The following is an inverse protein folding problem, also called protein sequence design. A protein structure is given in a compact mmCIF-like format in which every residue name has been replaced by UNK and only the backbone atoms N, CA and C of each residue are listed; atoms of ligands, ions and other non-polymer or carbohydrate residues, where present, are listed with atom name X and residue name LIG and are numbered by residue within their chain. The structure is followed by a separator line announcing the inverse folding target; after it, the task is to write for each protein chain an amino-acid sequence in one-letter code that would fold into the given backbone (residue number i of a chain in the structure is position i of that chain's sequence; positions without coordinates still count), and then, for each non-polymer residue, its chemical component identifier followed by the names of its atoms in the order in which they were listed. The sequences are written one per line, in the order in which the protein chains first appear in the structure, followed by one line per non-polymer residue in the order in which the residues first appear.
data_IF_437817127220
#
_entry.id   IF_437817127220
#
_cell.length_a   1.000
_cell.length_b   1.000
_cell.length_c   1.000
_cell.angle_alpha   90.00
_cell.angle_beta   90.00
_cell.angle_gamma   90.00
#
_symmetry.space_group_name_H-M   'P 1'
#
loop_
_entity.id
_entity.type
_entity.pdbx_description
1 polymer ?
#
# COMPACT_ATOMS: atom_id res chain seq x y z
N UNK A 1 4.13 -25.48 19.27
CA UNK A 1 4.97 -25.70 18.44
C UNK A 1 4.04 -24.75 17.22
N UNK A 2 4.28 -24.26 17.31
CA UNK A 2 3.73 -23.56 15.87
C UNK A 2 4.43 -23.97 14.60
N UNK A 3 4.15 -24.58 13.58
CA UNK A 3 4.68 -25.21 12.55
C UNK A 3 4.55 -24.10 11.23
N UNK A 4 4.73 -22.99 11.23
CA UNK A 4 4.89 -22.54 10.02
C UNK A 4 5.13 -22.97 8.76
N UNK A 5 4.33 -24.12 8.44
CA UNK A 5 4.58 -24.14 6.51
C UNK A 5 4.73 -23.03 6.12
N UNK A 6 6.09 -22.90 5.91
CA UNK A 6 6.27 -22.33 4.39
C UNK A 6 5.91 -23.04 3.22
N UNK A 7 5.22 -22.39 2.96
CA UNK A 7 4.36 -22.63 1.55
C UNK A 7 4.97 -22.04 0.48
N UNK A 8 6.12 -23.41 -0.36
CA UNK A 8 7.16 -22.87 -1.57
C UNK A 8 6.32 -22.05 -2.09
N UNK A 9 7.01 -21.52 -2.67
CA UNK A 9 6.59 -19.96 -3.94
C UNK A 9 7.13 -20.49 -4.98
N UNK A 10 6.06 -21.55 -5.58
CA UNK A 10 6.59 -22.62 -6.97
C UNK A 10 6.96 -21.63 -8.05
N UNK A 11 6.56 -20.43 -8.44
CA UNK A 11 6.54 -19.72 -9.49
C UNK A 11 6.64 -18.58 -9.24
N UNK A 12 7.23 -17.68 -10.70
CA UNK A 12 8.33 -16.40 -11.06
C UNK A 12 7.64 -15.88 -11.66
N UNK A 13 7.73 -14.52 -11.36
CA UNK A 13 7.42 -13.22 -12.07
C UNK A 13 8.63 -12.76 -12.65
N UNK A 14 8.96 -12.35 -13.92
CA UNK A 14 10.00 -11.88 -14.10
C UNK A 14 9.53 -10.46 -15.54
N UNK A 15 9.51 -9.07 -15.41
CA UNK A 15 9.07 -8.39 -16.09
C UNK A 15 10.28 -7.22 -16.82
N UNK A 16 10.83 -6.51 -17.75
CA UNK A 16 11.53 -5.73 -18.12
C UNK A 16 11.00 -4.38 -17.42
N UNK A 17 11.98 -3.71 -17.33
CA UNK A 17 11.92 -1.89 -16.88
C UNK A 17 12.88 -1.35 -17.23
N UNK A 18 12.63 -0.23 -17.60
CA UNK A 18 13.63 0.68 -18.32
C UNK A 18 14.37 1.52 -16.97
N UNK A 19 15.42 1.91 -17.10
CA UNK A 19 16.64 2.61 -16.44
C UNK A 19 16.16 3.53 -15.32
N UNK A 20 15.03 4.32 -15.72
CA UNK A 20 14.10 5.37 -15.42
C UNK A 20 13.49 4.47 -14.38
N UNK A 21 12.21 3.33 -14.60
CA UNK A 21 11.48 2.74 -14.03
C UNK A 21 12.33 2.10 -12.58
N UNK A 22 13.39 1.59 -12.93
CA UNK A 22 14.13 0.66 -12.53
C UNK A 22 14.77 1.66 -10.69
N UNK A 23 15.00 3.02 -11.79
CA UNK A 23 15.50 3.72 -10.49
C UNK A 23 14.42 4.09 -9.55
N UNK A 24 13.23 4.57 -10.38
CA UNK A 24 12.04 4.44 -9.37
C UNK A 24 11.59 3.37 -7.88
N UNK A 25 11.52 2.01 -8.95
CA UNK A 25 11.74 1.29 -7.92
C UNK A 25 12.60 1.00 -6.85
N UNK A 26 14.03 1.12 -6.95
CA UNK A 26 15.05 0.74 -6.21
C UNK A 26 14.36 2.72 -5.41
N UNK A 27 14.81 3.24 -5.41
CA UNK A 27 13.97 4.67 -4.10
C UNK A 27 12.93 4.17 -3.69
N UNK A 28 12.28 4.06 -4.06
CA UNK A 28 10.45 3.79 -3.30
C UNK A 28 11.19 2.26 -2.47
N UNK A 29 11.97 1.13 -2.48
CA UNK A 29 12.56 0.30 -1.89
C UNK A 29 13.47 0.82 -0.80
N UNK A 30 14.25 1.62 -1.60
CA UNK A 30 15.16 2.02 -0.16
C UNK A 30 14.53 2.70 0.93
N UNK A 31 13.44 3.49 0.80
CA UNK A 31 12.51 4.48 1.30
C UNK A 31 12.00 3.75 2.46
N UNK A 32 11.32 2.31 1.47
CA UNK A 32 10.98 1.30 2.95
C UNK A 32 12.02 0.66 3.54
N UNK A 33 13.07 0.50 3.19
CA UNK A 33 14.11 -0.28 3.96
C UNK A 33 14.18 -1.96 3.14
N UNK A 34 13.60 -2.05 2.17
CA UNK A 34 13.56 -3.39 1.55
C UNK A 34 14.80 -3.30 -0.30
N UNK A 35 14.66 -4.42 0.02
CA UNK A 35 15.40 -4.92 -1.58
C UNK A 35 14.47 -4.87 -2.63
N UNK A 36 14.69 -4.01 -3.86
CA UNK A 36 13.39 -3.90 -4.62
C UNK A 36 12.51 -5.22 -5.01
N UNK A 37 13.23 -6.65 -5.44
CA UNK A 37 12.29 -7.68 -5.78
C UNK A 37 11.61 -7.81 -4.20
N UNK A 38 11.64 -7.77 -3.05
CA UNK A 38 10.55 -7.79 -2.33
C UNK A 38 9.82 -6.98 -1.66
N UNK A 39 9.83 -5.25 -2.11
CA UNK A 39 9.30 -4.08 -2.38
C UNK A 39 8.17 -4.28 -3.25
N UNK A 40 8.79 -5.07 -4.66
CA UNK A 40 7.59 -5.22 -6.05
C UNK A 40 6.55 -6.44 -5.45
N UNK A 41 7.09 -7.17 -4.67
CA UNK A 41 6.01 -8.44 -4.45
C UNK A 41 5.07 -8.07 -3.41
N UNK A 42 6.04 -7.27 -2.60
CA UNK A 42 4.87 -6.84 -1.47
C UNK A 42 3.81 -5.89 -1.74
N UNK A 43 4.12 -4.65 -2.62
CA UNK A 43 3.65 -3.98 -3.42
C UNK A 43 2.23 -4.83 -4.69
N UNK A 44 2.38 -5.47 -5.09
CA UNK A 44 1.52 -6.14 -5.67
C UNK A 44 0.73 -7.17 -5.06
N UNK A 45 1.30 -7.71 -4.21
CA UNK A 45 0.52 -8.45 -2.88
C UNK A 45 -0.28 -7.34 -2.02
N UNK A 46 -0.26 -6.21 -1.68
CA UNK A 46 -0.83 -5.16 -0.99
C UNK A 46 -1.90 -4.98 -1.85
N UNK A 47 -2.22 -4.67 -3.04
CA UNK A 47 -2.74 -4.18 -4.45
C UNK A 47 -3.81 -5.34 -4.64
N UNK A 48 -3.79 -6.53 -4.09
CA UNK A 48 -4.66 -7.46 -4.50
C UNK A 48 -5.28 -7.73 -3.28
N UNK A 49 -4.93 -7.45 -1.93
CA UNK A 49 -5.85 -7.45 -0.98
C UNK A 49 -6.62 -6.27 -0.48
N UNK A 50 -6.13 -5.43 -0.75
CA UNK A 50 -6.45 -3.98 -0.40
C UNK A 50 -7.80 -3.60 -1.94
N UNK A 51 -7.92 -4.78 -2.59
CA UNK A 51 -9.08 -4.33 -4.14
C UNK A 51 -7.66 -3.29 -4.44
N UNK A 52 -8.45 -2.79 -5.77
CA UNK A 52 -7.84 -1.37 -6.12
C UNK A 52 -8.63 -0.74 -4.78
N UNK A 53 -7.57 0.13 -4.24
CA UNK A 53 -7.22 0.92 -2.83
C UNK A 53 -8.10 2.12 -3.53
N UNK A 54 -8.60 2.55 -2.27
CA UNK A 54 -10.17 3.43 -2.18
C UNK A 54 -10.35 4.19 -3.99
N UNK A 55 -10.96 3.64 -4.90
CA UNK A 55 -12.00 3.98 -6.08
C UNK A 55 -12.10 5.49 -5.73
N UNK A 56 -11.74 6.40 -6.30
CA UNK A 56 -11.96 7.82 -6.39
C UNK A 56 -13.41 7.92 -5.57
N UNK A 57 -14.34 7.35 -5.58
CA UNK A 57 -15.73 7.65 -4.58
C UNK A 57 -15.32 6.89 -2.87
N UNK A 58 -14.43 6.49 -2.77
CA UNK A 58 -14.31 5.59 -1.92
C UNK A 58 -13.35 6.86 -0.96
N UNK A 59 -12.40 7.56 -1.98
CA UNK A 59 -11.19 8.58 -1.56
C UNK A 59 -12.47 9.76 -0.79
N UNK A 60 -13.43 9.73 -2.15
CA UNK A 60 -14.16 11.16 -1.70
C UNK A 60 -15.20 11.00 -0.76
N UNK A 61 -15.92 9.66 0.18
CA UNK A 61 -16.24 9.07 1.02
C UNK A 61 -15.47 9.49 2.48
N UNK A 62 -13.92 8.81 2.43
CA UNK A 62 -13.03 9.17 3.18
C UNK A 62 -12.58 10.32 3.34
N UNK A 63 -12.69 11.33 2.74
CA UNK A 63 -12.51 12.81 2.90
C UNK A 63 -13.75 13.59 3.69
N UNK A 64 -14.44 13.04 3.29
CA UNK A 64 -16.25 13.61 3.44
C UNK A 64 -16.15 13.19 4.91
N UNK A 65 -15.96 12.28 5.48
CA UNK A 65 -16.29 11.36 6.69
C UNK A 65 -15.00 12.51 8.04
N UNK A 66 -13.86 12.32 7.01
CA UNK A 66 -12.83 12.90 8.11
C UNK A 66 -13.30 14.41 7.88
N UNK A 67 -13.73 15.07 7.48
CA UNK A 67 -14.69 16.63 7.13
C UNK A 67 -15.54 16.69 8.83
N UNK A 68 -16.73 15.39 8.26
CA UNK A 68 -17.53 15.48 9.49
C UNK A 68 -16.76 15.37 10.49
N UNK A 69 -16.03 14.36 11.25
CA UNK A 69 -14.99 14.15 12.21
C UNK A 69 -14.72 15.46 13.05
N UNK A 70 -13.60 15.89 12.14
CA UNK A 70 -13.25 17.47 12.41
C UNK A 70 -14.55 18.57 13.09
N UNK A 71 -15.91 18.51 12.25
CA UNK A 71 -16.27 19.62 12.99
C UNK A 71 -17.39 19.05 13.74
N UNK A 72 -17.35 17.78 14.79
CA UNK A 72 -18.01 17.25 16.12
C UNK A 72 -16.36 17.65 16.54
N UNK A 73 -15.26 17.50 16.52
CA UNK A 73 -14.64 18.11 17.91
C UNK A 73 -14.32 19.36 17.97
N UNK A 74 -14.45 20.11 16.95
CA UNK A 74 -14.48 22.20 16.92
C UNK A 74 -15.78 22.36 17.57
N UNK A 75 -16.93 21.21 17.39
CA UNK A 75 -18.63 21.89 18.26
C UNK A 75 -18.46 21.18 19.51
N UNK A 76 -17.83 20.77 19.81
CA UNK A 76 -18.08 19.91 21.45
C UNK A 76 -16.57 20.82 22.28
N UNK A 77 -16.09 21.55 21.69
CA UNK A 77 -14.92 22.69 22.27
C UNK A 77 -15.84 23.77 22.65
N UNK A 78 -16.50 24.34 22.11
CA UNK A 78 -17.82 25.18 21.63
C UNK A 78 -19.03 25.47 23.05
N UNK A 79 -18.74 24.68 24.16
CA UNK A 79 -19.34 24.41 25.37
C UNK A 79 -18.88 24.82 26.58
#
# INVERSE_FOLDING_TARGET
MDESKETKKSRNITFRLTSEQYEQVENAAMAAGEDPNSWCRKVALTQLSEGFGLTKNDRLLYEEIARCVTWWDTALDCC
#
